data_IF_231624317810
#
_entry.id   IF_231624317810
#
_cell.length_a   1.000
_cell.length_b   1.000
_cell.length_c   1.000
_cell.angle_alpha   90.00
_cell.angle_beta   90.00
_cell.angle_gamma   90.00
#
_symmetry.space_group_name_H-M   'P 1'
#
loop_
_entity.id
_entity.type
_entity.pdbx_description
1 polymer ?
#
# COMPACT_ATOMS: atom_id res chain seq x y z
N UNK A 1 -31.41 28.02 -7.12
CA UNK A 1 -29.77 27.47 -6.42
C UNK A 1 -28.53 27.77 -7.61
N UNK A 2 -27.99 28.69 -7.83
CA UNK A 2 -27.16 29.05 -8.76
C UNK A 2 -26.09 28.40 -8.24
N UNK A 3 -25.27 27.04 -8.76
CA UNK A 3 -24.58 26.52 -8.77
C UNK A 3 -23.39 26.86 -9.63
N UNK A 4 -22.26 27.87 -8.57
CA UNK A 4 -21.27 28.34 -9.21
C UNK A 4 -19.86 27.69 -9.96
N UNK A 5 -19.44 27.63 -11.19
CA UNK A 5 -18.06 27.03 -10.97
C UNK A 5 -17.23 27.17 -10.41
N UNK A 6 -16.01 25.84 -9.44
CA UNK A 6 -14.41 26.68 -9.02
C UNK A 6 -14.05 27.53 -10.38
N UNK A 7 -13.33 28.44 -9.72
CA UNK A 7 -12.62 29.61 -10.42
C UNK A 7 -11.33 28.17 -11.11
N UNK A 8 -10.92 28.49 -11.67
CA UNK A 8 -9.60 27.85 -12.64
C UNK A 8 -8.65 28.59 -11.98
N UNK A 9 -7.26 27.27 -11.69
CA UNK A 9 -6.69 27.69 -10.84
C UNK A 9 -5.16 28.16 -11.70
N UNK A 10 -4.96 29.41 -11.23
CA UNK A 10 -4.01 30.34 -11.90
C UNK A 10 -2.68 29.37 -11.92
N UNK A 11 -2.15 29.41 -13.66
CA UNK A 11 -0.78 28.47 -13.70
C UNK A 11 0.10 29.23 -12.67
N UNK A 12 0.26 30.53 -12.40
CA UNK A 12 0.92 30.74 -11.33
C UNK A 12 0.70 29.91 -9.93
N UNK A 13 -0.06 29.43 -9.53
CA UNK A 13 -0.64 28.95 -7.91
C UNK A 13 0.12 27.36 -8.37
N UNK A 14 0.30 26.66 -9.85
CA UNK A 14 0.87 25.20 -10.35
C UNK A 14 2.07 25.47 -9.65
N UNK A 15 2.77 24.67 -8.88
CA UNK A 15 4.34 24.20 -8.60
C UNK A 15 4.89 24.10 -10.15
N UNK A 16 5.57 24.70 -10.30
CA UNK A 16 6.66 25.02 -11.88
C UNK A 16 7.57 23.83 -12.14
N UNK A 17 7.30 22.93 -12.75
CA UNK A 17 7.16 21.82 -13.05
C UNK A 17 8.95 21.19 -13.37
N UNK A 18 9.91 22.44 -13.22
CA UNK A 18 11.61 22.10 -12.80
C UNK A 18 11.32 22.00 -10.89
N UNK A 19 11.17 23.09 -10.92
CA UNK A 19 10.79 23.03 -9.07
C UNK A 19 10.23 21.84 -8.90
N UNK A 20 9.69 20.94 -9.44
CA UNK A 20 8.71 19.38 -8.74
C UNK A 20 9.95 18.42 -9.19
N UNK A 21 10.73 18.20 -10.49
CA UNK A 21 11.64 17.70 -11.07
C UNK A 21 12.57 17.68 -9.84
N UNK A 22 13.24 18.79 -9.66
CA UNK A 22 14.47 19.16 -9.07
C UNK A 22 14.17 18.59 -7.08
N UNK A 23 12.90 18.75 -6.64
CA UNK A 23 13.28 18.24 -5.80
C UNK A 23 12.90 16.30 -5.77
N UNK A 24 12.39 15.83 -6.59
CA UNK A 24 12.52 14.59 -6.72
C UNK A 24 13.99 14.19 -6.98
N UNK A 25 14.38 14.77 -7.56
CA UNK A 25 16.19 14.32 -7.75
C UNK A 25 17.02 14.20 -6.41
N UNK A 26 16.23 15.44 -5.72
CA UNK A 26 17.31 15.80 -4.39
C UNK A 26 17.31 14.47 -3.63
N UNK A 27 15.57 14.12 -3.29
CA UNK A 27 15.16 12.70 -2.62
C UNK A 27 15.88 12.00 -3.09
N UNK A 28 15.83 11.67 -4.47
CA UNK A 28 16.32 10.15 -5.33
C UNK A 28 18.10 10.28 -4.44
N UNK A 29 19.02 11.08 -4.19
CA UNK A 29 20.25 11.35 -4.53
C UNK A 29 20.37 11.17 -2.76
N UNK A 30 19.08 11.83 -1.73
CA UNK A 30 19.64 11.66 -0.30
C UNK A 30 19.56 9.74 0.23
N UNK A 31 18.48 8.92 -0.79
CA UNK A 31 18.52 7.58 -0.43
C UNK A 31 20.04 6.89 -0.41
N UNK A 32 20.84 7.14 -1.45
CA UNK A 32 22.57 6.15 -1.61
C UNK A 32 23.20 6.48 -0.33
N UNK A 33 22.92 7.24 1.00
CA UNK A 33 24.03 7.35 1.92
C UNK A 33 23.84 6.77 3.53
N UNK A 34 22.57 5.49 3.11
CA UNK A 34 22.48 4.99 4.75
C UNK A 34 22.75 3.63 4.69
N UNK A 35 23.68 3.25 5.17
CA UNK A 35 24.11 1.83 5.35
C UNK A 35 25.01 1.65 6.67
N UNK A 36 24.25 1.40 8.04
CA UNK A 36 25.44 0.32 8.80
C UNK A 36 24.20 -0.29 10.12
N UNK A 37 24.03 -2.01 9.98
CA UNK A 37 23.81 -2.47 10.90
C UNK A 37 23.26 -2.10 12.67
N UNK A 38 22.74 -3.24 13.58
CA UNK A 38 22.40 -5.08 13.28
C UNK A 38 21.40 -5.24 14.43
N UNK A 39 20.86 -6.14 13.74
CA UNK A 39 19.99 -7.67 14.81
C UNK A 39 19.53 -7.54 15.87
N UNK A 40 18.06 -7.51 16.25
CA UNK A 40 18.24 -9.03 17.41
C UNK A 40 16.89 -9.41 17.28
N UNK A 41 16.74 -10.94 17.14
CA UNK A 41 15.21 -11.72 16.61
C UNK A 41 14.82 -11.65 18.13
N UNK A 42 13.51 -11.74 17.85
CA UNK A 42 12.39 -12.32 18.84
C UNK A 42 11.26 -13.11 18.67
N UNK A 43 10.69 -13.67 18.67
CA UNK A 43 9.71 -14.67 18.49
C UNK A 43 8.24 -13.77 19.15
N UNK A 44 7.07 -13.76 19.08
CA UNK A 44 6.65 -14.10 20.34
C UNK A 44 4.87 -14.05 18.86
N UNK A 45 3.45 -14.81 19.20
CA UNK A 45 2.46 -14.33 18.94
C UNK A 45 1.90 -13.00 18.70
N UNK A 46 0.21 -12.83 18.45
CA UNK A 46 0.23 -11.97 18.66
C UNK A 46 -0.36 -11.44 19.50
N UNK A 47 0.27 -10.67 20.60
CA UNK A 47 -0.14 -9.80 21.75
C UNK A 47 -0.19 -8.28 21.21
N UNK A 48 -0.90 -7.19 21.89
CA UNK A 48 -1.16 -6.11 21.79
C UNK A 48 -0.19 -5.40 21.21
N UNK A 49 0.05 -5.25 19.91
CA UNK A 49 1.37 -4.57 19.05
C UNK A 49 0.84 -3.42 19.79
N UNK A 50 2.17 -2.95 20.47
CA UNK A 50 2.47 -1.74 20.93
C UNK A 50 4.16 -1.43 20.10
N UNK A 51 3.61 -0.30 19.43
CA UNK A 51 4.94 0.44 18.61
C UNK A 51 6.37 0.45 19.61
N UNK A 52 7.40 -0.29 19.14
CA UNK A 52 8.48 -0.67 20.09
C UNK A 52 9.76 0.57 20.29
N UNK A 53 9.55 1.12 19.71
CA UNK A 53 10.20 2.84 19.37
C UNK A 53 10.25 3.44 18.50
N UNK A 54 9.66 5.07 19.11
CA UNK A 54 9.72 6.04 17.88
C UNK A 54 10.78 5.59 16.52
N UNK A 55 9.89 5.27 15.82
CA UNK A 55 9.82 5.15 13.87
C UNK A 55 10.70 6.48 13.45
N UNK A 56 11.19 6.55 12.48
CA UNK A 56 11.69 7.68 11.64
C UNK A 56 10.52 7.89 10.90
N UNK A 57 9.70 7.06 10.48
CA UNK A 57 7.94 7.19 9.96
C UNK A 57 7.06 8.14 10.82
N UNK A 58 6.76 8.03 11.85
CA UNK A 58 6.72 8.59 13.56
C UNK A 58 6.19 9.72 12.52
N UNK A 59 4.52 10.24 13.55
CA UNK A 59 4.41 11.89 13.05
C UNK A 59 3.59 12.60 14.51
N UNK A 60 3.43 13.06 14.75
CA UNK A 60 2.69 13.67 16.16
C UNK A 60 1.55 14.44 15.49
N UNK A 61 1.17 14.19 14.17
CA UNK A 61 -0.06 14.37 13.87
C UNK A 61 -0.80 12.96 14.82
N UNK A 62 -2.25 13.49 14.91
CA UNK A 62 -3.41 13.05 15.75
C UNK A 62 -3.81 11.68 14.62
N UNK A 63 -4.09 10.57 14.93
CA UNK A 63 -4.32 8.83 14.16
C UNK A 63 -5.73 9.29 13.95
N UNK A 64 -5.98 9.11 12.70
CA UNK A 64 -7.50 8.66 12.34
C UNK A 64 -7.84 7.35 13.38
N UNK A 65 -9.46 7.44 13.90
CA UNK A 65 -10.08 6.64 14.73
C UNK A 65 -9.89 5.09 13.53
N UNK A 66 -9.92 4.33 14.51
CA UNK A 66 -9.87 3.04 14.22
C UNK A 66 -11.24 2.62 13.51
N UNK A 67 -12.52 2.92 14.06
CA UNK A 67 -13.61 2.89 13.51
C UNK A 67 -13.69 3.42 12.08
N UNK A 68 -13.30 4.50 11.56
CA UNK A 68 -13.05 5.42 10.58
C UNK A 68 -11.97 4.50 9.42
N UNK A 69 -10.90 3.97 9.76
CA UNK A 69 -9.98 3.25 9.14
C UNK A 69 -10.43 1.99 8.78
N UNK A 70 -11.51 1.30 9.34
CA UNK A 70 -11.75 -0.29 9.20
C UNK A 70 -13.38 -0.18 8.55
N UNK A 71 -14.12 1.13 8.50
CA UNK A 71 -15.37 1.21 7.63
C UNK A 71 -15.32 1.97 6.77
N UNK A 72 -14.85 3.22 6.42
CA UNK A 72 -14.95 4.20 5.71
C UNK A 72 -14.04 3.69 4.30
N UNK A 73 -13.97 3.04 3.17
CA UNK A 73 -13.14 2.56 2.72
C UNK A 73 -13.38 2.55 1.23
N UNK A 74 -12.86 2.43 -0.07
CA UNK A 74 -12.62 2.21 -1.20
C UNK A 74 -12.32 0.61 -1.30
N UNK A 75 -13.06 -0.63 -1.48
CA UNK A 75 -12.65 -1.71 -2.23
C UNK A 75 -13.58 -1.82 -3.11
N UNK A 76 -13.88 -1.81 -4.23
CA UNK A 76 -15.06 -2.20 -5.26
C UNK A 76 -15.60 -3.39 -5.50
N UNK A 77 -14.41 -4.17 -5.14
CA UNK A 77 -14.52 -5.62 -5.17
C UNK A 77 -15.91 -6.33 -4.06
N UNK A 78 -16.01 -5.36 -2.92
CA UNK A 78 -16.96 -5.42 -2.01
C UNK A 78 -18.55 -4.82 -2.61
N UNK A 79 -18.23 -3.26 -3.00
CA UNK A 79 -19.41 -2.23 -3.36
C UNK A 79 -18.51 -1.34 -3.52
N UNK A 80 -19.49 -0.20 -4.42
CA UNK A 80 -19.33 1.06 -4.16
C UNK A 80 -19.23 2.51 -3.37
N UNK A 81 -20.11 2.08 -2.74
CA UNK A 81 -20.13 3.48 -1.22
C UNK A 81 -18.78 2.98 -0.19
N UNK A 82 -18.66 3.29 0.45
CA UNK A 82 -17.90 3.98 1.42
C UNK A 82 -17.89 2.64 2.46
N UNK A 83 -19.37 2.11 2.46
CA UNK A 83 -19.36 0.91 3.96
C UNK A 83 -19.97 -0.40 3.74
N UNK A 84 -19.54 -0.44 2.20
CA UNK A 84 -19.79 -1.89 1.58
C UNK A 84 -18.86 -3.12 1.95
N UNK A 85 -17.43 -2.31 1.84
CA UNK A 85 -16.21 -2.86 2.04
C UNK A 85 -16.53 -3.93 3.70
N UNK A 86 -16.68 -2.94 4.44
CA UNK A 86 -17.05 -3.15 6.12
C UNK A 86 -18.19 -4.65 6.81
N UNK A 87 -19.24 -4.39 5.36
CA UNK A 87 -20.27 -5.05 5.81
C UNK A 87 -20.43 -6.28 4.39
N UNK A 88 -19.25 -6.48 3.91
CA UNK A 88 -19.18 -7.76 2.79
C UNK A 88 -18.04 -8.09 3.14
N UNK A 89 -16.75 -7.69 2.94
CA UNK A 89 -15.61 -8.27 2.92
C UNK A 89 -14.90 -9.50 4.03
N UNK A 90 -16.19 -9.84 4.60
CA UNK A 90 -16.27 -11.00 6.18
C UNK A 90 -16.48 -12.38 4.73
N UNK A 91 -16.85 -12.53 3.84
CA UNK A 91 -16.73 -13.40 2.55
C UNK A 91 -16.09 -13.53 1.66
N UNK A 92 -14.62 -13.04 1.74
CA UNK A 92 -13.08 -13.61 1.79
C UNK A 92 -12.63 -14.53 2.93
N UNK A 93 -12.22 -15.23 2.35
CA UNK A 93 -10.89 -16.32 2.70
C UNK A 93 -9.72 -15.39 2.61
N UNK A 94 -9.23 -14.84 3.36
CA UNK A 94 -7.84 -14.54 3.72
C UNK A 94 -6.75 -15.76 4.47
N UNK A 95 -7.13 -17.05 4.52
CA UNK A 95 -6.07 -18.08 5.19
C UNK A 95 -6.78 -19.07 4.26
N UNK A 96 -6.35 -20.12 3.66
CA UNK A 96 -4.45 -19.97 3.34
C UNK A 96 -4.22 -18.54 2.10
N UNK A 97 -2.83 -18.21 2.51
CA UNK A 97 -2.99 -17.08 1.19
C UNK A 97 -1.84 -17.46 0.28
N UNK A 98 -1.82 -17.51 -0.81
CA UNK A 98 -0.27 -17.57 -1.57
C UNK A 98 -0.22 -16.65 -2.43
N UNK A 99 0.86 -16.06 -2.81
CA UNK A 99 1.15 -14.91 -3.64
C UNK A 99 2.36 -15.89 -5.00
N UNK A 100 1.80 -15.31 -6.13
CA UNK A 100 2.87 -15.71 -7.20
C UNK A 100 3.45 -14.56 -7.74
N UNK A 101 4.26 -15.14 -7.87
CA UNK A 101 5.64 -14.19 -8.39
C UNK A 101 5.76 -14.28 -9.55
N UNK A 102 6.05 -13.74 -11.04
CA UNK A 102 6.49 -14.42 -12.26
C UNK A 102 7.50 -12.97 -13.02
N UNK A 103 7.30 -13.44 -14.34
CA UNK A 103 8.19 -12.27 -14.73
C UNK A 103 9.48 -12.64 -14.10
N UNK A 104 10.35 -11.16 -14.64
CA UNK A 104 11.81 -10.89 -14.71
C UNK A 104 12.28 -10.95 -13.34
N UNK A 105 12.39 -12.54 -13.18
CA UNK A 105 12.93 -12.76 -11.87
C UNK A 105 13.74 -13.85 -11.77
N UNK A 106 14.99 -14.55 -10.97
CA UNK A 106 15.03 -15.49 -10.77
C UNK A 106 14.60 -16.64 -9.90
N UNK A 107 14.05 -16.16 -9.02
CA UNK A 107 13.33 -16.62 -8.52
C UNK A 107 11.51 -16.79 -8.55
N UNK A 108 10.70 -17.01 -9.15
CA UNK A 108 9.77 -17.51 -9.78
C UNK A 108 9.01 -18.24 -9.23
N UNK A 109 7.88 -18.57 -8.26
CA UNK A 109 7.33 -19.15 -7.58
C UNK A 109 5.57 -19.14 -7.05
N UNK A 110 5.16 -19.38 -6.77
CA UNK A 110 3.96 -19.73 -6.26
C UNK A 110 4.43 -19.58 -4.56
N UNK A 111 4.54 -18.79 -3.99
CA UNK A 111 4.84 -18.75 -2.25
C UNK A 111 3.64 -18.58 -0.94
N UNK A 112 3.40 -19.66 -0.32
CA UNK A 112 2.72 -18.87 0.85
C UNK A 112 3.06 -17.67 1.15
N UNK A 113 2.21 -16.67 2.19
CA UNK A 113 2.01 -15.40 2.37
C UNK A 113 3.36 -15.67 3.55
N UNK A 114 2.96 -16.18 4.17
CA UNK A 114 3.90 -16.74 5.55
C UNK A 114 5.20 -17.15 5.17
N UNK A 115 5.56 -17.88 4.33
CA UNK A 115 7.02 -18.15 4.11
C UNK A 115 7.54 -16.66 3.30
N UNK A 116 6.76 -16.48 2.25
CA UNK A 116 7.54 -14.95 1.53
C UNK A 116 7.62 -13.61 2.48
N UNK A 117 6.73 -13.91 3.76
CA UNK A 117 6.88 -12.82 4.51
C UNK A 117 7.57 -12.66 6.13
N UNK A 118 8.40 -14.27 6.05
CA UNK A 118 8.81 -14.32 7.33
C UNK A 118 9.98 -14.29 7.24
N UNK A 119 11.38 -14.31 6.18
CA UNK A 119 12.40 -13.60 6.61
C UNK A 119 12.70 -12.04 6.49
N UNK A 120 11.91 -11.38 6.32
CA UNK A 120 11.85 -9.51 6.16
C UNK A 120 11.18 -8.55 8.13
N UNK A 121 11.73 -8.31 8.01
CA UNK A 121 11.55 -7.60 9.43
C UNK A 121 10.57 -6.46 9.07
N UNK A 122 9.36 -7.17 10.25
CA UNK A 122 8.38 -6.00 10.42
C UNK A 122 8.29 -4.30 10.94
N UNK A 123 8.23 -3.38 10.30
CA UNK A 123 8.01 -2.14 10.63
C UNK A 123 7.34 -1.70 10.85
N UNK A 124 6.65 -0.68 11.86
CA UNK A 124 5.83 0.16 12.15
C UNK A 124 6.00 1.71 11.37
N UNK A 125 5.08 2.49 10.66
CA UNK A 125 4.89 3.44 9.75
C UNK A 125 3.47 4.12 9.78
N UNK A 126 3.45 5.32 10.68
CA UNK A 126 2.43 6.21 10.79
C UNK A 126 2.67 6.80 9.33
N UNK A 127 1.42 6.33 8.87
CA UNK A 127 1.38 7.75 6.94
C UNK A 127 0.36 7.82 6.70
N UNK A 128 0.37 9.60 6.05
CA UNK A 128 -0.92 10.12 5.61
C UNK A 128 -1.52 9.28 4.55
N UNK A 129 -2.71 8.64 4.17
CA UNK A 129 -3.08 8.46 2.97
C UNK A 129 -4.08 9.28 2.50
N UNK A 130 -3.85 9.48 1.32
CA UNK A 130 -4.58 10.66 0.47
C UNK A 130 -4.97 10.05 -0.44
N UNK A 131 -6.35 9.88 -0.23
CA UNK A 131 -7.46 9.08 -1.51
C UNK A 131 -7.50 10.49 -2.99
N UNK A 132 -7.95 9.80 -3.99
CA UNK A 132 -7.82 11.10 -5.12
C UNK A 132 -9.39 11.40 -4.73
N UNK A 133 -10.33 11.12 -4.28
CA UNK A 133 -11.95 11.61 -3.74
C UNK A 133 -11.25 12.74 -2.82
N UNK A 134 -10.45 13.39 -2.63
CA UNK A 134 -10.34 15.01 -1.90
C UNK A 134 -10.21 14.19 -0.04
N UNK A 135 -10.45 13.19 0.39
CA UNK A 135 -10.28 12.94 1.59
C UNK A 135 -9.02 12.37 2.06
N UNK A 136 -8.54 12.09 3.68
CA UNK A 136 -6.86 11.87 4.08
C UNK A 136 -7.62 10.69 5.03
N UNK A 137 -6.45 10.15 5.81
CA UNK A 137 -6.07 9.73 7.22
C UNK A 137 -5.11 9.60 6.97
N UNK A 138 -4.95 9.18 8.66
CA UNK A 138 -3.17 9.35 9.38
C UNK A 138 -3.07 7.77 9.60
N UNK A 139 -2.62 6.81 9.15
CA UNK A 139 -2.59 5.44 10.19
C UNK A 139 -1.23 4.69 10.37
N UNK A 140 -1.18 4.13 11.41
CA UNK A 140 -0.07 3.48 12.06
C UNK A 140 -0.19 2.29 11.14
N UNK A 141 0.42 1.70 10.07
CA UNK A 141 0.53 0.62 9.10
C UNK A 141 1.99 -0.63 9.81
N UNK A 142 1.34 -1.88 10.27
CA UNK A 142 2.49 -2.58 9.80
C UNK A 142 3.08 -3.77 8.71
N UNK A 143 4.03 -3.56 8.23
CA UNK A 143 4.62 -4.20 7.34
C UNK A 143 6.39 -4.24 6.96
N UNK A 144 6.68 -4.49 5.91
CA UNK A 144 7.98 -4.23 5.37
C UNK A 144 8.69 -3.87 4.03
N UNK A 145 9.47 -3.12 3.73
CA UNK A 145 9.57 -2.73 2.66
C UNK A 145 9.75 -3.20 1.43
N UNK A 146 8.57 -2.95 0.26
CA UNK A 146 8.82 -3.82 -0.69
C UNK A 146 10.15 -3.87 -1.35
N UNK A 147 11.22 -2.89 -0.86
CA UNK A 147 12.12 -3.22 -1.75
C UNK A 147 13.26 -4.11 -1.10
N UNK A 148 12.79 -4.75 -0.44
CA UNK A 148 13.52 -5.91 0.63
C UNK A 148 13.24 -7.35 0.10
N UNK A 149 11.43 -7.66 0.02
CA UNK A 149 11.18 -8.35 -0.46
C UNK A 149 11.93 -8.54 -2.36
N UNK A 150 11.79 -7.22 -2.97
CA UNK A 150 12.11 -7.31 -4.72
C UNK A 150 13.75 -8.13 -4.47
N UNK A 151 14.53 -7.27 -3.41
CA UNK A 151 16.05 -7.82 -3.50
C UNK A 151 15.56 -9.43 -3.36
N UNK A 152 14.99 -10.03 -2.67
CA UNK A 152 15.40 -11.56 -2.64
C UNK A 152 14.80 -12.15 -3.14
N UNK A 153 14.16 -11.79 -4.25
CA UNK A 153 13.44 -12.40 -5.40
C UNK A 153 14.34 -12.41 -6.18
N UNK A 154 15.59 -11.47 -6.45
CA UNK A 154 16.59 -11.33 -7.65
C UNK A 154 16.27 -11.29 -8.82
N UNK A 155 15.26 -9.84 -9.14
CA UNK A 155 14.79 -9.67 -10.48
C UNK A 155 16.15 -9.29 -11.86
N UNK A 156 15.57 -9.53 -12.87
CA UNK A 156 16.83 -9.52 -13.82
C UNK A 156 17.25 -8.40 -14.21
N UNK A 157 18.39 -7.70 -15.09
CA UNK A 157 18.69 -6.53 -15.52
C UNK A 157 17.81 -5.79 -16.85
N UNK A 158 16.26 -6.71 -16.71
CA UNK A 158 15.33 -6.38 -17.75
C UNK A 158 14.35 -5.58 -17.13
N UNK A 159 14.21 -5.93 -16.00
CA UNK A 159 13.23 -5.84 -14.75
C UNK A 159 12.98 -4.43 -14.82
N UNK A 160 12.32 -3.39 -15.38
CA UNK A 160 11.74 -1.87 -15.20
C UNK A 160 10.53 -1.45 -14.17
N UNK A 161 9.73 -2.88 -13.63
CA UNK A 161 8.45 -2.34 -13.54
C UNK A 161 8.26 -3.47 -12.84
N UNK A 162 7.03 -3.16 -12.00
CA UNK A 162 6.72 -4.26 -10.98
C UNK A 162 5.09 -3.90 -11.42
N UNK A 163 4.02 -5.11 -11.54
CA UNK A 163 2.63 -4.91 -11.44
C UNK A 163 2.18 -6.16 -10.53
N UNK A 164 1.31 -5.78 -9.73
CA UNK A 164 0.72 -6.14 -9.01
C UNK A 164 -0.92 -6.05 -9.42
N UNK A 165 -1.65 -7.63 -9.16
CA UNK A 165 -2.65 -8.11 -9.32
C UNK A 165 -3.54 -8.79 -8.31
N UNK A 166 -4.45 -8.29 -7.62
CA UNK A 166 -5.32 -8.48 -6.57
C UNK A 166 -6.43 -10.22 -7.04
N UNK A 167 -6.66 -10.61 -6.05
CA UNK A 167 -6.94 -11.58 -6.22
C UNK A 167 -8.66 -11.46 -7.19
N UNK A 168 -8.78 -12.20 -8.09
CA UNK A 168 -9.99 -12.60 -8.92
C UNK A 168 -10.80 -13.58 -8.55
N UNK A 169 -11.64 -13.48 -7.55
CA UNK A 169 -12.70 -14.44 -7.06
C UNK A 169 -14.07 -14.00 -6.74
N UNK A 170 -14.87 -13.96 -8.35
CA UNK A 170 -16.11 -13.23 -7.97
C UNK A 170 -17.45 -13.86 -7.32
N UNK A 171 -17.27 -14.97 -6.63
CA UNK A 171 -17.83 -15.82 -5.32
C UNK A 171 -17.76 -15.48 -3.74
N UNK A 172 -16.96 -15.15 -4.06
CA UNK A 172 -16.05 -14.39 -2.74
C UNK A 172 -16.48 -12.48 -2.64
N UNK A 173 -16.22 -12.02 -3.85
CA UNK A 173 -16.28 -10.43 -4.15
C UNK A 173 -17.26 -10.38 -5.17
N UNK A 174 -18.18 -9.62 -4.30
CA UNK A 174 -19.43 -9.69 -5.98
C UNK A 174 -19.20 -8.60 -6.55
N UNK A 175 -18.71 -7.41 -6.21
CA UNK A 175 -18.51 -6.44 -6.63
C UNK A 175 -17.58 -6.49 -8.27
N UNK A 176 -16.91 -8.06 -8.28
CA UNK A 176 -16.36 -8.48 -9.32
C UNK A 176 -17.08 -9.15 -10.65
N UNK A 177 -18.37 -9.32 -10.03
CA UNK A 177 -19.33 -9.66 -10.72
C UNK A 177 -20.57 -8.43 -11.74
N UNK A 178 -19.63 -6.78 -11.63
CA UNK A 178 -20.49 -5.87 -11.65
C UNK A 178 -19.28 -5.33 -12.88
N UNK A 179 -19.97 -4.63 -13.51
CA UNK A 179 -18.72 -3.64 -14.80
C UNK A 179 -18.41 -2.07 -14.43
N UNK A 180 -17.84 -2.35 -13.31
CA UNK A 180 -17.38 -1.12 -12.67
C UNK A 180 -16.02 -0.84 -12.79
N UNK A 181 -15.41 -1.61 -12.56
CA UNK A 181 -13.74 -1.84 -13.12
C UNK A 181 -13.40 -2.73 -14.32
N UNK A 182 -12.37 -2.89 -15.06
CA UNK A 182 -12.42 -4.09 -15.37
C UNK A 182 -10.78 -5.28 -14.45
N UNK A 183 -11.88 -6.39 -14.20
CA UNK A 183 -11.03 -6.90 -12.97
C UNK A 183 -10.36 -8.06 -13.59
N UNK A 184 -9.11 -8.78 -12.91
CA UNK A 184 -9.27 -7.96 -11.26
C UNK A 184 -8.45 -6.78 -11.21
N UNK A 185 -8.53 -5.95 -10.43
CA UNK A 185 -7.81 -4.69 -10.07
C UNK A 185 -6.32 -4.96 -10.43
N UNK A 186 -5.67 -4.54 -11.13
CA UNK A 186 -4.40 -4.54 -11.52
C UNK A 186 -3.37 -3.19 -11.59
N UNK A 187 -1.98 -2.61 -10.54
CA UNK A 187 -1.47 -1.96 -10.48
C UNK A 187 -0.11 -1.33 -10.80
N UNK A 188 0.50 -0.79 -11.00
CA UNK A 188 2.26 -1.26 -11.09
C UNK A 188 3.12 0.14 -10.40
N UNK A 189 4.41 0.13 -10.56
CA UNK A 189 5.17 1.33 -10.13
C UNK A 189 6.82 0.77 -10.73
#
# INVERSE_FOLDING_TARGET
MLIRRATDIRSSEITDEKLYLNRRRFIQAASSGALVFSSLASNTQAEDWKPKSKSPYDTDEDLTPYEDVTTYNNFQEFGPDKDDPSKNAHTLRVKPWSVKVEGEVKRPATYNLEDLVKPLQLEDRIYRLRCVEAWSMVIPWLGFPLGELIKRLEPSSKAKYVEFTTLHAPDQMPGQRRSLLPWPYVEGL
#
